data_IF_016039705892
#
_entry.id   IF_016039705892
#
_cell.length_a   1.000
_cell.length_b   1.000
_cell.length_c   1.000
_cell.angle_alpha   90.00
_cell.angle_beta   90.00
_cell.angle_gamma   90.00
#
_symmetry.space_group_name_H-M   'P 1'
#
loop_
_entity.id
_entity.type
_entity.pdbx_description
1 polymer ?
#
# COMPACT_ATOMS: atom_id res chain seq x y z
N UNK A 1 11.08 -27.89 -79.68
CA UNK A 1 11.58 -28.90 -79.46
C UNK A 1 11.84 -29.70 -78.67
N UNK A 2 11.47 -31.32 -78.87
CA UNK A 2 11.49 -32.38 -78.03
C UNK A 2 11.13 -31.59 -76.06
N UNK A 3 10.42 -32.38 -75.58
CA UNK A 3 10.04 -33.45 -74.46
C UNK A 3 11.14 -34.71 -74.37
N UNK A 4 11.02 -35.36 -73.23
CA UNK A 4 10.19 -35.82 -72.32
C UNK A 4 10.98 -36.23 -71.17
N UNK A 5 10.48 -37.12 -70.13
CA UNK A 5 10.61 -38.30 -69.27
C UNK A 5 11.48 -37.95 -67.79
N UNK A 6 10.80 -38.26 -66.64
CA UNK A 6 9.71 -39.36 -66.03
C UNK A 6 10.30 -39.12 -64.88
N UNK A 7 9.22 -39.09 -64.07
CA UNK A 7 7.98 -40.36 -63.57
C UNK A 7 9.06 -41.36 -62.37
N UNK A 8 8.49 -41.55 -61.08
CA UNK A 8 8.71 -42.29 -59.97
C UNK A 8 8.71 -41.87 -58.94
N UNK A 9 8.00 -42.29 -57.59
CA UNK A 9 6.64 -43.51 -57.87
C UNK A 9 6.08 -43.61 -56.15
N UNK A 10 4.95 -43.80 -56.47
CA UNK A 10 4.43 -44.33 -55.14
C UNK A 10 4.73 -44.13 -53.75
N UNK A 11 3.35 -44.25 -52.65
CA UNK A 11 2.82 -44.40 -52.36
C UNK A 11 1.24 -44.18 -51.84
N UNK A 12 0.11 -44.59 -51.88
CA UNK A 12 -1.02 -44.36 -51.68
C UNK A 12 -1.18 -45.36 -49.87
N UNK A 13 -1.94 -45.36 -48.99
CA UNK A 13 -3.72 -45.13 -49.58
C UNK A 13 -4.54 -44.77 -48.14
N UNK A 14 -5.51 -44.47 -48.74
CA UNK A 14 -6.89 -44.76 -48.12
C UNK A 14 -7.31 -44.78 -46.53
N UNK A 15 -7.96 -43.50 -46.26
CA UNK A 15 -9.44 -43.38 -45.56
C UNK A 15 -10.07 -42.51 -45.20
N UNK A 16 -11.46 -42.16 -46.01
CA UNK A 16 -12.51 -42.02 -45.19
C UNK A 16 -12.52 -41.18 -43.64
N UNK A 17 -12.74 -39.99 -43.85
CA UNK A 17 -13.66 -39.25 -42.88
C UNK A 17 -15.07 -38.90 -43.08
N UNK A 18 -15.63 -39.76 -42.17
CA UNK A 18 -17.00 -40.09 -41.85
C UNK A 18 -17.21 -38.51 -40.90
N UNK A 19 -17.72 -38.00 -41.59
CA UNK A 19 -18.60 -36.75 -41.38
C UNK A 19 -19.02 -36.73 -39.72
N UNK A 20 -19.46 -35.78 -38.79
CA UNK A 20 -20.33 -35.43 -37.46
C UNK A 20 -19.82 -36.08 -36.46
N UNK A 21 -19.03 -35.75 -35.80
CA UNK A 21 -19.15 -35.89 -34.12
C UNK A 21 -18.15 -34.58 -33.22
N UNK A 22 -17.07 -34.69 -33.58
CA UNK A 22 -16.07 -33.81 -32.84
C UNK A 22 -16.27 -32.08 -33.45
N UNK A 23 -16.87 -31.67 -34.28
CA UNK A 23 -17.39 -30.53 -34.72
C UNK A 23 -18.18 -29.67 -34.02
N UNK A 24 -18.79 -30.65 -32.96
CA UNK A 24 -19.98 -29.69 -32.71
C UNK A 24 -19.42 -29.38 -30.72
N UNK A 25 -18.23 -30.41 -30.17
CA UNK A 25 -17.15 -29.77 -28.87
C UNK A 25 -16.77 -28.92 -29.55
N UNK A 26 -16.05 -28.42 -29.93
CA UNK A 26 -15.02 -27.48 -30.34
C UNK A 26 -15.76 -26.33 -30.65
N UNK A 27 -17.06 -26.55 -31.06
CA UNK A 27 -17.78 -24.37 -31.20
C UNK A 27 -18.26 -24.07 -29.66
N UNK A 28 -18.40 -25.45 -28.45
CA UNK A 28 -19.11 -25.10 -27.20
C UNK A 28 -18.12 -24.32 -26.18
N UNK A 29 -16.91 -25.13 -27.08
CA UNK A 29 -15.35 -24.67 -25.73
C UNK A 29 -14.92 -23.33 -26.35
N UNK A 30 -15.38 -22.98 -27.57
CA UNK A 30 -14.96 -21.63 -27.85
C UNK A 30 -15.52 -20.71 -28.05
N UNK A 31 -17.01 -20.80 -27.90
CA UNK A 31 -18.14 -20.12 -27.05
C UNK A 31 -17.81 -19.00 -25.59
N UNK A 32 -16.98 -19.78 -24.99
CA UNK A 32 -16.53 -18.94 -23.32
C UNK A 32 -15.67 -18.75 -23.21
N UNK A 33 -14.74 -18.15 -24.70
CA UNK A 33 -13.81 -17.16 -24.51
C UNK A 33 -14.03 -15.66 -25.29
N UNK A 34 -15.66 -16.06 -25.66
CA UNK A 34 -16.26 -14.32 -26.73
C UNK A 34 -17.19 -13.53 -25.31
N UNK A 35 -16.52 -12.47 -24.75
CA UNK A 35 -16.77 -11.56 -23.47
C UNK A 35 -16.22 -11.43 -22.63
N UNK A 36 -15.66 -10.47 -22.51
CA UNK A 36 -15.81 -8.99 -22.24
C UNK A 36 -15.14 -7.95 -23.06
N UNK A 37 -15.14 -7.30 -23.81
CA UNK A 37 -14.48 -5.77 -23.91
C UNK A 37 -14.47 -5.07 -22.31
N UNK A 38 -13.09 -4.90 -22.22
CA UNK A 38 -12.81 -4.05 -20.78
C UNK A 38 -14.01 -3.06 -20.73
N UNK A 39 -14.68 -3.84 -19.37
CA UNK A 39 -15.98 -3.01 -18.68
C UNK A 39 -16.20 -3.33 -17.37
N UNK A 40 -15.56 -2.02 -16.56
CA UNK A 40 -15.20 -2.86 -14.92
C UNK A 40 -16.86 -2.88 -14.09
N UNK A 41 -17.08 -4.06 -13.68
CA UNK A 41 -18.13 -4.28 -13.12
C UNK A 41 -17.47 -4.58 -12.06
N UNK A 42 -18.54 -4.08 -11.07
CA UNK A 42 -18.49 -4.09 -9.40
C UNK A 42 -19.27 -5.35 -9.24
N UNK A 43 -18.87 -6.33 -8.80
CA UNK A 43 -19.28 -7.31 -7.97
C UNK A 43 -19.20 -7.71 -7.05
N UNK A 44 -21.05 -7.54 -6.38
CA UNK A 44 -20.92 -7.62 -4.49
C UNK A 44 -21.11 -8.83 -4.42
N UNK A 45 -20.16 -10.12 -3.33
CA UNK A 45 -20.68 -11.07 -2.87
C UNK A 45 -22.00 -10.51 -1.95
N UNK A 46 -23.27 -11.31 -2.25
CA UNK A 46 -24.50 -11.36 -1.33
C UNK A 46 -24.40 -12.07 0.46
N UNK A 47 -23.51 -12.83 0.32
CA UNK A 47 -23.06 -13.42 1.62
C UNK A 47 -22.37 -12.55 2.65
N UNK A 48 -21.27 -11.89 2.22
CA UNK A 48 -19.69 -11.42 2.77
C UNK A 48 -20.35 -10.00 2.52
N UNK A 49 -20.85 -9.13 1.68
CA UNK A 49 -20.78 -7.54 1.57
C UNK A 49 -19.05 -7.16 1.07
N UNK A 50 -18.52 -8.68 0.47
CA UNK A 50 -17.59 -7.86 -0.09
C UNK A 50 -17.47 -6.93 -1.63
N UNK A 51 -16.82 -6.26 -1.68
CA UNK A 51 -16.86 -6.10 -3.10
C UNK A 51 -15.63 -6.06 -3.96
N UNK A 52 -15.71 -6.86 -5.27
CA UNK A 52 -14.18 -6.99 -6.25
C UNK A 52 -15.18 -6.11 -7.21
N UNK A 53 -13.78 -5.82 -8.12
CA UNK A 53 -14.04 -4.98 -9.17
C UNK A 53 -13.12 -5.59 -10.25
N UNK A 54 -14.10 -6.06 -11.41
CA UNK A 54 -13.90 -7.17 -12.32
C UNK A 54 -14.22 -6.50 -13.77
N UNK A 55 -13.25 -7.06 -14.70
CA UNK A 55 -13.67 -6.49 -16.25
C UNK A 55 -14.55 -7.61 -16.83
N UNK A 56 -15.05 -8.96 -16.48
CA UNK A 56 -16.13 -9.59 -16.55
C UNK A 56 -16.94 -10.14 -15.98
N UNK A 57 -17.74 -10.73 -16.22
CA UNK A 57 -18.96 -11.20 -15.46
C UNK A 57 -18.80 -11.23 -14.22
N UNK A 58 -19.92 -10.96 -13.08
CA UNK A 58 -19.57 -11.45 -11.39
C UNK A 58 -19.78 -13.46 -11.48
N UNK A 59 -19.47 -13.80 -10.45
CA UNK A 59 -19.49 -15.35 -9.87
C UNK A 59 -21.39 -15.02 -9.71
N UNK A 60 -21.74 -16.96 -9.77
CA UNK A 60 -22.89 -17.18 -9.73
C UNK A 60 -23.27 -17.04 -7.95
N UNK A 61 -24.50 -15.54 -7.92
CA UNK A 61 -24.52 -15.35 -6.37
C UNK A 61 -24.54 -14.30 -6.27
N UNK A 62 -23.69 -13.04 -7.02
CA UNK A 62 -22.98 -12.07 -6.65
C UNK A 62 -23.92 -11.34 -7.49
N UNK A 63 -24.09 -9.87 -6.97
CA UNK A 63 -24.78 -8.75 -7.84
C UNK A 63 -24.11 -8.17 -8.52
N UNK A 64 -24.04 -7.87 -9.84
CA UNK A 64 -23.26 -7.47 -10.72
C UNK A 64 -24.14 -5.58 -10.77
N UNK A 65 -22.99 -4.67 -10.76
CA UNK A 65 -23.52 -3.37 -11.17
C UNK A 65 -22.40 -2.52 -12.19
N UNK A 66 -22.76 -2.12 -13.14
CA UNK A 66 -21.50 -1.67 -14.39
C UNK A 66 -21.44 -0.91 -13.86
N UNK A 67 -19.96 0.15 -13.92
CA UNK A 67 -19.36 1.17 -12.98
C UNK A 67 -19.50 2.25 -14.08
N UNK A 68 -19.02 1.93 -15.44
CA UNK A 68 -18.53 2.23 -16.56
C UNK A 68 -19.00 1.90 -17.75
N UNK A 69 -19.67 3.50 -18.28
CA UNK A 69 -20.47 3.23 -19.15
C UNK A 69 -19.90 2.73 -20.95
N UNK A 70 -20.08 2.01 -21.18
CA UNK A 70 -19.80 1.57 -22.36
C UNK A 70 -19.36 2.83 -23.71
N UNK A 71 -18.31 3.10 -24.03
CA UNK A 71 -18.10 3.79 -24.91
C UNK A 71 -18.86 3.09 -26.41
N UNK A 72 -19.68 4.37 -26.69
CA UNK A 72 -20.49 4.01 -28.22
C UNK A 72 -19.47 3.60 -29.47
N UNK A 73 -20.26 2.24 -30.06
CA UNK A 73 -19.30 1.50 -31.46
C UNK A 73 -18.75 2.45 -32.22
N UNK A 74 -18.93 3.89 -32.51
CA UNK A 74 -18.75 4.81 -33.38
C UNK A 74 -17.81 5.64 -33.12
N UNK A 75 -17.41 5.83 -31.43
CA UNK A 75 -16.61 6.15 -30.94
C UNK A 75 -15.08 5.40 -30.87
N UNK A 76 -15.35 3.99 -30.44
CA UNK A 76 -14.53 3.07 -30.56
C UNK A 76 -13.21 3.32 -32.36
N UNK A 77 -14.46 3.10 -33.37
CA UNK A 77 -13.89 3.03 -34.81
C UNK A 77 -13.51 5.02 -34.85
N UNK A 78 -13.79 5.65 -34.58
CA UNK A 78 -13.05 7.59 -34.83
C UNK A 78 -12.09 7.12 -33.59
N UNK A 79 -11.57 6.52 -32.61
CA UNK A 79 -10.44 6.36 -32.04
C UNK A 79 -9.63 5.82 -32.82
N UNK A 80 -10.05 4.74 -33.32
CA UNK A 80 -8.97 3.81 -34.08
C UNK A 80 -8.54 4.56 -35.16
N UNK A 81 -9.11 5.19 -36.26
CA UNK A 81 -8.64 5.56 -36.94
C UNK A 81 -7.53 6.91 -36.62
N UNK A 82 -8.16 7.41 -35.47
CA UNK A 82 -7.23 8.56 -35.46
C UNK A 82 -5.95 7.77 -34.90
N UNK A 83 -5.60 6.98 -34.04
CA UNK A 83 -4.54 6.07 -34.15
C UNK A 83 -3.71 5.37 -35.06
N UNK A 84 -4.42 4.94 -35.86
CA UNK A 84 -4.29 4.71 -37.76
C UNK A 84 -3.42 5.65 -38.12
N UNK A 85 -4.23 7.05 -38.12
CA UNK A 85 -3.34 8.21 -38.97
C UNK A 85 -1.99 8.82 -38.51
N UNK A 86 -2.10 8.86 -36.95
CA UNK A 86 -0.64 8.86 -36.28
C UNK A 86 0.03 8.32 -36.21
N UNK A 87 0.62 6.93 -36.45
CA UNK A 87 0.72 5.96 -36.83
C UNK A 87 1.34 5.97 -38.14
N UNK A 88 0.43 6.64 -38.82
CA UNK A 88 1.24 6.70 -40.78
C UNK A 88 1.97 7.65 -40.70
N UNK A 89 1.46 9.04 -39.79
CA UNK A 89 2.36 9.99 -39.94
C UNK A 89 3.90 10.45 -39.03
N UNK A 90 4.09 9.54 -38.20
CA UNK A 90 5.21 9.23 -37.44
C UNK A 90 5.83 8.12 -38.91
N UNK A 91 5.38 7.29 -38.86
CA UNK A 91 6.21 6.51 -40.15
C UNK A 91 6.53 7.15 -41.36
N UNK A 92 6.39 8.25 -41.45
CA UNK A 92 6.55 9.16 -42.91
C UNK A 92 7.79 9.93 -42.13
N UNK A 93 7.82 10.29 -40.81
CA UNK A 93 8.60 11.08 -40.07
C UNK A 93 10.23 10.35 -40.33
N UNK A 94 9.74 8.86 -39.78
CA UNK A 94 11.03 8.66 -39.90
C UNK A 94 11.59 7.74 -41.25
N UNK A 95 10.32 7.73 -42.29
CA UNK A 95 11.20 7.54 -43.32
C UNK A 95 11.66 9.11 -44.06
N UNK A 96 11.39 10.01 -43.97
CA UNK A 96 12.18 11.56 -44.22
C UNK A 96 13.42 11.67 -43.55
N UNK A 97 13.42 10.98 -42.06
CA UNK A 97 14.74 11.46 -41.20
C UNK A 97 15.90 10.81 -41.46
N UNK A 98 15.24 9.47 -41.84
CA UNK A 98 16.46 8.56 -42.70
C UNK A 98 16.68 8.83 -44.29
N UNK A 99 15.69 9.34 -45.02
CA UNK A 99 16.65 9.73 -46.55
C UNK A 99 17.29 10.61 -46.76
N UNK A 100 16.63 12.27 -45.48
CA UNK A 100 17.39 13.20 -45.40
C UNK A 100 18.91 13.43 -45.33
N UNK A 101 19.63 12.36 -44.30
CA UNK A 101 20.81 11.79 -43.99
C UNK A 101 21.54 10.89 -45.14
N UNK A 102 21.13 10.60 -46.05
CA UNK A 102 21.62 9.83 -47.01
C UNK A 102 22.41 10.77 -48.21
N UNK A 103 20.96 11.51 -48.60
CA UNK A 103 20.62 12.43 -49.74
C UNK A 103 21.72 13.61 -49.62
N UNK A 104 21.71 14.48 -48.30
CA UNK A 104 23.08 15.21 -47.55
C UNK A 104 24.56 14.78 -48.38
N UNK A 105 24.81 13.98 -48.29
CA UNK A 105 26.31 13.24 -48.16
C UNK A 105 26.70 12.85 -49.63
N UNK A 106 26.56 13.47 -51.10
CA UNK A 106 26.92 13.37 -52.16
C UNK A 106 27.61 14.68 -52.40
N UNK A 107 28.74 15.39 -52.34
CA UNK A 107 29.14 16.39 -53.12
C UNK A 107 29.46 15.73 -54.63
N UNK A 108 28.99 16.44 -55.35
CA UNK A 108 29.43 16.56 -56.73
C UNK A 108 31.08 17.17 -57.11
N UNK A 109 31.42 16.01 -57.15
CA UNK A 109 32.88 16.28 -56.91
C UNK A 109 33.49 16.60 -59.15
N UNK A 110 33.74 18.06 -59.22
CA UNK A 110 34.55 18.13 -60.17
C UNK A 110 36.10 17.05 -61.04
N UNK A 111 35.72 16.62 -61.55
CA UNK A 111 37.34 16.25 -62.34
C UNK A 111 38.61 16.87 -61.75
N UNK A 112 39.02 16.31 -60.25
CA UNK A 112 40.17 16.77 -60.27
C UNK A 112 39.91 16.13 -58.82
N UNK A 113 40.54 14.21 -58.73
CA UNK A 113 40.51 13.78 -57.50
C UNK A 113 41.86 14.59 -56.55
N UNK A 114 41.80 14.63 -55.33
CA UNK A 114 42.46 15.23 -54.88
C UNK A 114 43.23 14.23 -54.17
N UNK A 115 44.30 14.51 -54.31
CA UNK A 115 45.85 13.67 -53.77
C UNK A 115 45.16 13.87 -52.34
N UNK A 116 44.94 12.22 -51.83
CA UNK A 116 44.81 12.64 -50.22
C UNK A 116 46.24 12.97 -49.79
N UNK A 117 45.95 14.32 -48.60
CA UNK A 117 46.87 14.70 -48.62
C UNK A 117 47.34 14.38 -47.21
N UNK A 118 48.53 13.62 -46.83
CA UNK A 118 48.70 13.11 -45.47
C UNK A 118 49.13 13.57 -44.12
N UNK A 119 47.81 14.17 -43.86
CA UNK A 119 48.49 15.16 -42.65
C UNK A 119 49.37 14.76 -41.71
N UNK A 120 49.41 13.61 -41.41
CA UNK A 120 50.22 12.74 -40.47
C UNK A 120 51.98 13.15 -41.10
N UNK A 121 51.95 12.67 -42.16
CA UNK A 121 53.51 13.54 -42.64
C UNK A 121 53.57 14.87 -42.79
N UNK A 122 52.39 15.28 -43.15
CA UNK A 122 53.19 17.05 -42.90
C UNK A 122 53.88 17.36 -41.86
N UNK A 123 54.99 18.65 -42.55
CA UNK A 123 55.81 19.72 -41.72
C UNK A 123 55.23 20.16 -40.95
N UNK A 124 53.97 20.58 -40.92
CA UNK A 124 52.84 20.62 -39.87
C UNK A 124 52.63 19.83 -38.12
N UNK A 125 52.27 18.81 -38.55
CA UNK A 125 52.13 18.04 -37.81
C UNK A 125 53.19 17.21 -37.17
N UNK A 126 54.89 17.62 -38.00
CA UNK A 126 56.15 17.23 -37.09
C UNK A 126 56.69 17.99 -36.25
N UNK A 127 55.95 19.69 -36.39
CA UNK A 127 56.79 20.45 -36.07
C UNK A 127 55.40 20.70 -34.43
N UNK A 128 54.41 20.57 -34.68
CA UNK A 128 53.05 20.28 -33.77
C UNK A 128 53.49 19.14 -32.63
N UNK A 129 54.43 17.87 -33.31
CA UNK A 129 54.18 16.56 -32.43
C UNK A 129 55.95 16.95 -31.49
N UNK A 130 56.88 18.01 -32.26
CA UNK A 130 57.60 18.16 -31.36
C UNK A 130 57.56 19.04 -30.52
N UNK A 131 56.43 20.03 -30.43
CA UNK A 131 56.36 21.14 -29.10
C UNK A 131 55.63 20.54 -28.44
N UNK A 132 54.67 19.61 -28.41
CA UNK A 132 53.84 18.90 -27.67
C UNK A 132 54.96 17.86 -26.64
N UNK A 133 56.05 16.85 -27.76
CA UNK A 133 56.99 16.37 -26.89
C UNK A 133 57.70 17.67 -25.93
N UNK A 134 58.37 18.61 -26.39
CA UNK A 134 59.18 19.37 -25.36
C UNK A 134 58.23 19.98 -24.25
N UNK A 135 56.87 20.42 -24.15
CA UNK A 135 56.30 20.55 -23.31
C UNK A 135 56.12 19.10 -22.30
N UNK A 136 55.95 17.99 -22.77
CA UNK A 136 55.81 16.67 -21.93
C UNK A 136 57.44 16.92 -21.08
N UNK A 137 58.21 17.29 -21.91
CA UNK A 137 59.42 16.45 -21.10
C UNK A 137 59.63 17.45 -19.70
N UNK A 138 59.32 19.08 -19.86
CA UNK A 138 59.31 20.08 -19.14
C UNK A 138 58.00 19.84 -18.30
N UNK A 139 57.13 18.58 -18.08
CA UNK A 139 56.43 18.52 -17.16
C UNK A 139 56.46 18.73 -15.50
N UNK A 140 57.85 18.09 -15.45
CA UNK A 140 58.56 18.27 -13.85
C UNK A 140 59.19 19.47 -13.55
N UNK A 141 59.23 20.74 -14.39
CA UNK A 141 59.84 21.65 -14.31
C UNK A 141 58.44 23.01 -13.79
N UNK A 142 57.06 22.38 -13.91
CA UNK A 142 56.13 23.48 -14.08
C UNK A 142 55.39 22.93 -12.76
N UNK A 143 53.97 23.99 -12.32
CA UNK A 143 53.32 23.39 -11.96
C UNK A 143 52.27 22.88 -12.48
N UNK A 144 51.45 22.15 -11.84
CA UNK A 144 50.27 21.19 -12.49
C UNK A 144 49.15 21.85 -13.00
N UNK A 145 48.70 22.84 -12.12
CA UNK A 145 48.15 24.34 -12.85
C UNK A 145 48.17 24.81 -13.87
N UNK A 146 49.59 24.99 -14.27
CA UNK A 146 50.10 26.16 -15.20
C UNK A 146 50.00 24.78 -16.35
N UNK A 147 50.90 23.61 -16.32
CA UNK A 147 51.39 22.76 -17.17
C UNK A 147 49.92 22.01 -18.30
N UNK A 148 48.76 21.74 -17.43
CA UNK A 148 47.56 20.86 -17.92
C UNK A 148 47.03 21.77 -18.97
N UNK A 149 46.63 23.07 -18.57
CA UNK A 149 46.41 24.05 -19.86
C UNK A 149 46.87 24.05 -21.10
N UNK A 150 48.19 23.96 -20.90
CA UNK A 150 49.25 24.15 -21.74
C UNK A 150 49.20 23.57 -22.54
N UNK A 151 49.64 22.17 -21.75
CA UNK A 151 49.56 20.75 -22.68
C UNK A 151 48.43 20.28 -23.41
N UNK A 152 46.88 20.85 -23.01
CA UNK A 152 46.09 20.33 -23.59
C UNK A 152 45.63 21.42 -24.99
N UNK A 153 45.91 22.56 -25.08
CA UNK A 153 46.30 23.33 -26.04
C UNK A 153 46.97 22.92 -27.11
N UNK A 154 48.51 22.19 -26.67
CA UNK A 154 49.86 21.63 -27.61
C UNK A 154 48.77 20.26 -27.78
N UNK A 155 48.03 19.38 -26.91
CA UNK A 155 47.38 18.52 -27.91
C UNK A 155 46.34 18.86 -28.80
N UNK A 156 45.37 19.50 -28.40
CA UNK A 156 44.71 20.17 -29.60
C UNK A 156 45.03 21.05 -31.11
N UNK A 157 46.16 21.73 -30.95
CA UNK A 157 46.95 21.81 -32.26
C UNK A 157 47.32 20.68 -32.44
N UNK A 158 48.46 19.94 -31.95
CA UNK A 158 48.62 18.62 -32.57
C UNK A 158 47.95 17.75 -33.34
N UNK A 159 46.75 17.60 -32.86
CA UNK A 159 45.46 16.59 -33.36
C UNK A 159 45.03 17.63 -34.43
N UNK A 160 44.44 18.55 -34.37
CA UNK A 160 44.50 19.61 -35.68
C UNK A 160 45.43 19.56 -36.77
N UNK A 161 46.61 19.63 -36.43
CA UNK A 161 47.44 19.72 -38.29
C UNK A 161 48.05 18.00 -38.20
N UNK A 162 47.78 17.27 -37.16
CA UNK A 162 47.76 15.69 -37.75
C UNK A 162 47.08 15.03 -38.60
N UNK A 163 45.64 15.35 -38.20
CA UNK A 163 44.37 14.55 -38.23
C UNK A 163 43.57 15.75 -40.11
N UNK A 164 44.03 16.77 -39.64
CA UNK A 164 43.36 17.57 -40.72
C UNK A 164 42.09 18.17 -40.11
N UNK A 165 41.57 19.17 -40.88
CA UNK A 165 40.46 20.06 -40.44
C UNK A 165 39.06 19.15 -40.09
N UNK A 166 38.80 18.21 -41.34
CA UNK A 166 37.69 17.52 -41.45
C UNK A 166 37.39 16.37 -40.12
N UNK A 167 38.61 15.84 -40.14
CA UNK A 167 38.81 14.46 -39.02
C UNK A 167 39.18 15.07 -37.75
N UNK A 168 38.99 16.25 -37.56
CA UNK A 168 39.50 17.31 -35.79
C UNK A 168 38.03 17.46 -35.56
N UNK A 169 37.34 18.15 -36.92
CA UNK A 169 35.47 18.37 -36.58
C UNK A 169 35.01 17.54 -36.37
N UNK A 170 35.47 16.56 -36.37
CA UNK A 170 34.53 14.79 -36.10
C UNK A 170 34.75 14.67 -34.63
N UNK A 171 36.38 14.53 -34.44
CA UNK A 171 36.35 14.36 -32.88
C UNK A 171 36.29 15.84 -32.20
N UNK A 172 35.83 16.28 -32.20
CA UNK A 172 35.22 17.28 -31.46
C UNK A 172 34.19 17.19 -30.94
N UNK A 173 33.26 16.90 -32.60
CA UNK A 173 31.84 16.21 -32.52
C UNK A 173 31.83 15.00 -31.72
N UNK A 174 32.29 14.17 -31.80
CA UNK A 174 32.43 12.94 -30.37
C UNK A 174 32.45 13.45 -29.05
N UNK A 175 33.65 14.61 -29.03
CA UNK A 175 33.87 14.65 -27.66
C UNK A 175 32.49 15.62 -27.21
N UNK A 176 31.46 16.44 -27.98
CA UNK A 176 30.69 16.86 -27.59
C UNK A 176 28.92 15.80 -27.02
N UNK A 177 29.37 15.01 -28.28
CA UNK A 177 28.71 13.88 -27.69
C UNK A 177 28.48 13.31 -26.33
N UNK A 178 29.98 12.44 -26.27
CA UNK A 178 30.21 11.86 -25.28
C UNK A 178 29.96 12.86 -23.97
N UNK A 179 30.20 14.06 -23.95
CA UNK A 179 30.18 14.93 -23.07
C UNK A 179 28.37 15.04 -22.73
N UNK A 180 27.28 15.13 -23.59
CA UNK A 180 25.87 14.92 -23.79
C UNK A 180 25.29 13.63 -22.95
N UNK A 181 26.37 12.65 -23.43
CA UNK A 181 26.05 11.28 -23.07
C UNK A 181 26.20 11.28 -21.48
N UNK A 182 27.04 11.55 -20.62
CA UNK A 182 27.73 11.44 -20.00
C UNK A 182 26.63 12.36 -18.73
N UNK A 183 26.51 13.38 -19.32
CA UNK A 183 25.20 14.39 -18.82
C UNK A 183 23.96 14.06 -18.70
N UNK A 184 23.25 13.10 -19.43
CA UNK A 184 22.17 12.44 -20.06
C UNK A 184 22.35 10.97 -18.43
N UNK A 185 23.60 10.51 -18.67
CA UNK A 185 23.62 9.20 -17.72
C UNK A 185 23.36 10.17 -16.49
N UNK A 186 24.20 10.74 -16.11
CA UNK A 186 23.84 11.23 -13.97
C UNK A 186 23.14 12.04 -13.93
N UNK A 187 21.97 12.91 -15.25
CA UNK A 187 20.77 13.28 -14.99
C UNK A 187 19.94 11.50 -14.58
N UNK A 188 19.82 11.02 -15.27
CA UNK A 188 19.17 9.55 -15.14
C UNK A 188 19.69 8.90 -13.57
N UNK A 189 20.55 8.78 -13.59
CA UNK A 189 21.29 8.48 -12.00
C UNK A 189 20.40 9.38 -10.86
N UNK A 190 20.52 11.13 -11.24
CA UNK A 190 19.96 11.89 -10.14
C UNK A 190 18.50 11.32 -10.18
N UNK A 191 17.73 11.45 -11.43
CA UNK A 191 16.28 10.66 -11.23
C UNK A 191 16.15 9.00 -10.19
N UNK A 192 16.62 8.33 -10.54
CA UNK A 192 16.62 7.33 -9.77
C UNK A 192 16.86 6.95 -8.58
N UNK A 193 17.99 8.21 -7.76
CA UNK A 193 18.47 8.35 -6.44
C UNK A 193 16.92 9.33 -6.14
N UNK A 194 16.46 10.03 -6.71
CA UNK A 194 15.31 10.78 -6.35
C UNK A 194 13.92 10.00 -5.84
N UNK A 195 13.88 9.00 -6.89
CA UNK A 195 12.60 8.13 -6.62
C UNK A 195 13.23 6.98 -5.58
N UNK A 196 14.26 6.50 -5.25
CA UNK A 196 14.42 5.85 -4.15
C UNK A 196 14.63 6.72 -2.80
N UNK A 197 14.48 7.95 -2.55
CA UNK A 197 14.50 8.51 -1.54
C UNK A 197 13.07 8.97 -1.45
N UNK A 198 12.28 8.80 -2.32
CA UNK A 198 10.86 8.82 -2.70
C UNK A 198 10.06 7.87 -1.64
N UNK A 199 10.50 6.72 -2.38
CA UNK A 199 10.14 4.95 -1.79
C UNK A 199 10.48 5.10 -0.31
N UNK A 200 11.89 5.33 0.11
CA UNK A 200 12.11 5.42 1.55
C UNK A 200 11.23 6.40 2.69
N UNK A 201 11.21 7.65 1.83
CA UNK A 201 10.06 8.78 2.40
C UNK A 201 8.72 7.97 2.98
N UNK A 202 8.33 7.37 1.73
CA UNK A 202 6.96 6.89 2.01
C UNK A 202 6.70 5.51 2.35
N UNK A 203 8.07 4.68 2.58
CA UNK A 203 7.75 3.51 3.41
C UNK A 203 8.05 3.78 4.90
N UNK A 204 8.93 4.75 5.48
CA UNK A 204 9.01 5.84 6.81
C UNK A 204 7.45 6.33 6.82
N UNK A 205 7.10 6.72 6.36
CA UNK A 205 5.61 7.44 6.90
C UNK A 205 4.41 6.33 6.88
N UNK A 206 4.19 5.19 6.03
CA UNK A 206 3.75 4.43 6.50
C UNK A 206 4.24 3.35 7.81
N UNK A 207 5.53 3.38 8.07
CA UNK A 207 5.73 2.32 9.32
C UNK A 207 5.45 3.62 10.33
N UNK A 208 5.39 4.69 10.65
CA UNK A 208 5.24 5.63 11.60
C UNK A 208 3.52 5.63 11.74
N UNK A 209 3.01 5.50 10.53
CA UNK A 209 1.35 5.30 10.67
C UNK A 209 0.57 3.97 11.33
N UNK A 210 1.45 2.64 11.23
CA UNK A 210 1.25 1.49 11.86
C UNK A 210 1.86 1.51 13.23
N UNK A 211 2.65 2.26 13.47
CA UNK A 211 3.44 2.38 15.02
C UNK A 211 2.41 2.91 15.73
N UNK A 212 1.38 4.11 15.09
CA UNK A 212 0.62 5.07 15.94
C UNK A 212 -0.75 4.17 16.00
N UNK A 213 -0.92 3.56 15.23
CA UNK A 213 -2.18 2.14 15.05
C UNK A 213 -1.96 1.47 15.96
N UNK A 214 -0.31 0.90 16.37
CA UNK A 214 -0.34 0.14 17.18
C UNK A 214 -0.62 0.19 18.62
N UNK A 215 0.20 1.87 18.59
CA UNK A 215 0.10 2.40 20.65
C UNK A 215 -1.33 2.77 20.87
N UNK A 216 -2.49 2.74 19.18
CA UNK A 216 -3.79 3.46 19.92
C UNK A 216 -4.73 2.00 20.01
N UNK A 217 -4.40 0.85 19.83
CA UNK A 217 -4.32 -0.62 19.96
C UNK A 217 -4.04 -1.04 21.42
N UNK A 218 -3.43 -0.51 21.74
CA UNK A 218 -2.41 -0.63 22.86
C UNK A 218 -3.16 0.06 23.91
N UNK A 219 -3.35 1.08 24.02
CA UNK A 219 -4.29 2.23 24.93
C UNK A 219 -5.90 1.99 24.83
N UNK A 220 -6.27 1.41 23.93
CA UNK A 220 -7.75 0.84 23.67
C UNK A 220 -7.60 -0.54 24.93
N UNK A 221 -6.66 -1.60 24.75
CA UNK A 221 -6.50 -2.50 25.43
C UNK A 221 -6.26 -2.40 27.03
N UNK A 222 -5.33 -1.56 27.61
CA UNK A 222 -5.10 -0.57 28.79
C UNK A 222 -6.37 -0.56 29.03
N UNK A 223 -7.34 0.72 28.36
CA UNK A 223 -8.48 1.22 28.53
C UNK A 223 -9.55 0.13 29.00
N UNK A 224 -9.70 -1.13 28.13
CA UNK A 224 -10.68 -1.89 28.37
C UNK A 224 -10.25 -2.55 29.43
N UNK A 225 -8.93 -3.21 29.69
CA UNK A 225 -8.77 -3.71 31.17
C UNK A 225 -8.93 -2.72 32.28
N UNK A 226 -8.61 -1.50 32.21
CA UNK A 226 -9.16 -0.72 34.05
C UNK A 226 -10.56 -0.61 33.92
N UNK A 227 -11.51 -0.47 32.44
CA UNK A 227 -13.06 -0.54 33.16
C UNK A 227 -12.99 -1.99 33.40
N UNK A 228 -12.71 -3.51 33.09
CA UNK A 228 -13.25 -4.53 33.51
C UNK A 228 -12.47 -4.56 34.90
N UNK A 229 -11.49 -4.02 35.56
CA UNK A 229 -10.88 -4.46 36.48
C UNK A 229 -11.90 -3.41 37.48
N UNK A 230 -12.66 -2.33 36.81
CA UNK A 230 -13.91 -1.32 37.59
C UNK A 230 -14.99 -2.00 38.00
N UNK A 231 -15.14 -3.03 36.59
CA UNK A 231 -16.51 -3.57 36.70
C UNK A 231 -16.27 -4.30 37.83
N UNK A 232 -15.45 -4.92 37.80
CA UNK A 232 -15.36 -6.46 39.15
C UNK A 232 -15.09 -5.88 40.35
N UNK A 233 -14.33 -4.65 40.62
CA UNK A 233 -14.79 -4.06 41.67
C UNK A 233 -15.75 -3.66 42.10
N UNK A 234 -16.84 -3.09 40.86
CA UNK A 234 -18.88 -2.67 42.20
C UNK A 234 -18.72 -4.09 41.69
N UNK A 235 -18.83 -5.17 41.04
CA UNK A 235 -18.94 -6.36 41.75
C UNK A 235 -18.77 -6.51 42.86
N UNK A 236 -17.52 -6.67 43.24
CA UNK A 236 -16.88 -7.37 44.26
C UNK A 236 -17.53 -6.09 45.95
N UNK A 237 -17.76 -4.95 45.64
CA UNK A 237 -18.76 -4.32 46.53
C UNK A 237 -19.98 -4.15 46.29
N UNK A 238 -20.86 -4.86 45.62
CA UNK A 238 -22.55 -5.10 45.86
C UNK A 238 -22.29 -6.37 46.14
N UNK A 239 -21.83 -7.43 46.28
CA UNK A 239 -21.42 -8.69 46.75
C UNK A 239 -21.21 -8.70 48.86
N UNK A 240 -20.01 -7.51 48.33
CA UNK A 240 -19.88 -7.66 49.84
C UNK A 240 -21.33 -6.95 50.44
N UNK A 241 -21.39 -6.26 49.95
CA UNK A 241 -23.25 -4.75 50.62
C UNK A 241 -24.03 -5.79 50.30
N UNK A 242 -24.11 -7.05 49.91
CA UNK A 242 -25.57 -8.29 49.63
C UNK A 242 -25.21 -9.26 51.51
N UNK A 243 -23.67 -9.41 51.28
CA UNK A 243 -23.71 -10.72 52.43
C UNK A 243 -23.94 -9.49 53.82
N UNK A 244 -23.45 -8.52 53.50
CA UNK A 244 -23.81 -7.05 54.95
C UNK A 244 -25.26 -7.27 55.38
N UNK A 245 -25.72 -7.01 54.50
CA UNK A 245 -27.30 -7.26 54.18
C UNK A 245 -27.92 -7.98 54.68
N UNK A 246 -27.77 -9.40 54.55
CA UNK A 246 -28.25 -11.14 54.63
C UNK A 246 -27.40 -11.16 56.29
N UNK A 247 -26.24 -10.41 56.81
CA UNK A 247 -25.68 -10.80 58.45
C UNK A 247 -26.72 -9.89 59.02
N UNK A 248 -27.20 -8.76 58.54
CA UNK A 248 -28.03 -7.93 59.27
C UNK A 248 -29.77 -8.20 59.42
N UNK A 249 -29.91 -8.88 58.23
CA UNK A 249 -31.00 -9.36 58.24
C UNK A 249 -31.09 -10.81 59.60
N UNK A 250 -30.14 -11.56 59.30
CA UNK A 250 -30.12 -12.70 59.57
C UNK A 250 -29.87 -12.44 61.84
N UNK A 251 -28.93 -11.14 61.97
CA UNK A 251 -29.21 -10.88 63.52
C UNK A 251 -30.46 -10.08 63.35
N UNK A 252 -31.30 -9.37 62.96
CA UNK A 252 -32.32 -9.23 63.24
C UNK A 252 -33.53 -10.39 63.36
N UNK A 253 -33.12 -11.35 62.63
CA UNK A 253 -34.12 -12.30 63.11
C UNK A 253 -33.80 -12.86 64.02
N UNK A 254 -32.57 -13.02 65.06
CA UNK A 254 -32.38 -13.98 65.76
C UNK A 254 -32.70 -12.90 67.24
N UNK A 255 -32.37 -11.23 66.98
CA UNK A 255 -33.10 -11.18 67.95
C UNK A 255 -34.29 -10.99 67.91
N UNK A 256 -35.14 -11.05 67.08
CA UNK A 256 -36.79 -10.96 66.97
C UNK A 256 -36.94 -12.57 67.73
N UNK A 257 -36.30 -13.59 67.55
CA UNK A 257 -36.48 -14.81 68.16
C UNK A 257 -36.25 -14.71 69.68
N UNK A 258 -35.18 -13.86 69.91
CA UNK A 258 -34.81 -13.95 71.29
C UNK A 258 -35.63 -13.02 71.85
N UNK A 259 -36.34 -11.63 71.43
CA UNK A 259 -37.50 -11.14 72.69
C UNK A 259 -38.88 -12.05 72.35
N UNK A 260 -38.94 -13.14 71.11
CA UNK A 260 -40.06 -13.68 71.02
C UNK A 260 -39.63 -14.94 72.56
N UNK A 261 -38.76 -15.45 72.71
CA UNK A 261 -38.51 -16.43 73.95
C UNK A 261 -38.77 -15.49 75.11
N UNK A 262 -37.93 -14.58 75.54
CA UNK A 262 -38.29 -13.95 76.32
C UNK A 262 -39.49 -13.49 76.80
N UNK A 263 -40.83 -12.85 75.64
CA UNK A 263 -41.81 -12.98 75.79
C UNK A 263 -42.76 -13.61 76.28
N UNK A 264 -42.08 -14.93 75.27
CA UNK A 264 -42.84 -16.26 76.39
C UNK A 264 -42.74 -16.98 77.80
N UNK A 265 -41.28 -16.43 77.97
CA UNK A 265 -41.20 -16.75 79.17
C UNK A 265 -41.55 -15.90 80.64
N UNK A 266 -41.95 -14.12 79.82
CA UNK A 266 -42.22 -13.45 80.87
C UNK A 266 -44.07 -13.94 80.99
N UNK A 267 -44.83 -14.39 79.68
CA UNK A 267 -46.26 -14.79 79.93
C UNK A 267 -46.33 -16.33 80.89
N UNK A 268 -45.57 -16.82 80.92
CA UNK A 268 -44.93 -18.13 81.44
C UNK A 268 -45.36 -17.87 82.68
N UNK A 269 -43.83 -16.92 83.37
CA UNK A 269 -43.91 -16.53 84.95
C UNK A 269 -45.08 -15.65 85.36
N UNK A 270 -45.90 -15.08 84.66
CA UNK A 270 -47.23 -13.98 84.68
C UNK A 270 -48.45 -15.16 85.27
N UNK A 271 -48.25 -16.36 84.62
CA UNK A 271 -49.28 -17.12 84.23
C UNK A 271 -48.94 -18.18 85.77
N UNK A 272 -47.42 -18.57 85.97
CA UNK A 272 -47.58 -19.13 87.50
C UNK A 272 -47.67 -18.06 88.28
N UNK A 273 -47.45 -16.61 88.45
CA UNK A 273 -47.71 -16.27 89.21
C UNK A 273 -49.46 -15.77 89.60
N UNK A 274 -50.07 -15.41 88.59
CA UNK A 274 -51.80 -15.88 88.49
C UNK A 274 -52.35 -17.75 89.23
N UNK A 275 -51.60 -18.08 89.07
CA UNK A 275 -51.68 -19.46 89.66
C UNK A 275 -51.37 -19.55 91.21
N UNK A 276 -50.65 -19.15 91.32
CA UNK A 276 -49.97 -18.40 93.00
C UNK A 276 -50.92 -18.07 93.68
N UNK A 277 -51.43 -17.01 93.02
CA UNK A 277 -52.10 -15.87 93.43
C UNK A 277 -53.45 -16.64 93.86
N UNK A 278 -54.19 -16.96 92.88
CA UNK A 278 -55.80 -18.44 92.89
C UNK A 278 -55.25 -19.36 93.90
N UNK A 279 -54.44 -19.35 94.51
CA UNK A 279 -54.58 -20.24 95.87
C UNK A 279 -53.67 -20.32 97.11
N UNK A 280 -54.32 -18.64 96.88
CA UNK A 280 -53.51 -17.97 98.09
C UNK A 280 -55.13 -17.76 98.71
N UNK A 281 -55.43 -17.92 100.16
CA UNK A 281 -56.80 -18.24 100.62
C UNK A 281 -57.02 -17.23 101.08
N UNK A 282 -57.95 -16.06 100.97
CA UNK A 282 -58.59 -15.37 100.66
C UNK A 282 -58.95 -14.85 102.49
N UNK A 283 -58.21 -14.23 103.27
CA UNK A 283 -58.59 -13.81 104.70
C UNK A 283 -58.99 -12.18 104.23
N UNK A 284 -60.18 -12.34 104.52
CA UNK A 284 -61.21 -11.27 104.46
C UNK A 284 -61.25 -10.64 106.27
N UNK A 285 -59.82 -9.38 105.42
CA UNK A 285 -59.96 -7.97 106.60
C UNK A 285 -60.82 -6.58 105.63
N UNK A 286 -61.41 -6.22 106.71
CA UNK A 286 -62.45 -4.83 107.02
C UNK A 286 -61.27 -3.76 106.39
N UNK A 287 -62.03 -3.03 105.74
CA UNK A 287 -61.43 -1.18 105.32
C UNK A 287 -61.81 -0.42 105.96
N UNK A 288 -60.89 0.25 107.02
CA UNK A 288 -60.68 1.51 107.03
C UNK A 288 -60.60 2.39 105.97
N UNK A 289 -60.99 3.84 105.19
CA UNK A 289 -60.32 4.97 104.56
C UNK A 289 -59.20 5.57 105.45
N UNK A 290 -58.58 6.31 104.54
CA UNK A 290 -57.77 7.23 104.60
C UNK A 290 -57.15 8.12 103.65
N UNK A 291 -58.06 9.43 103.54
CA UNK A 291 -57.56 10.26 102.82
C UNK A 291 -56.43 10.33 103.12
N UNK A 292 -55.18 10.82 101.59
CA UNK A 292 -54.21 11.56 101.99
C UNK A 292 -54.01 12.28 100.98
N UNK A 293 -54.05 13.80 101.02
CA UNK A 293 -54.10 14.90 100.12
C UNK A 293 -52.41 14.98 100.09
N UNK A 294 -51.69 15.10 98.63
CA UNK A 294 -50.30 15.61 98.53
C UNK A 294 -49.88 15.96 97.04
N UNK A 295 -49.63 16.30 95.59
CA UNK A 295 -49.19 17.42 96.12
C UNK A 295 -47.67 17.63 95.82
N UNK A 296 -47.63 18.02 94.22
CA UNK A 296 -46.36 18.39 94.15
C UNK A 296 -46.43 18.43 92.49
N UNK A 297 -46.09 19.63 92.09
CA UNK A 297 -45.81 20.38 90.84
C UNK A 297 -44.76 20.40 90.77
N UNK A 298 -44.00 19.69 89.31
CA UNK A 298 -42.71 20.76 88.49
C UNK A 298 -42.80 20.62 87.01
N UNK A 299 -42.89 21.81 86.39
CA UNK A 299 -42.49 22.68 85.63
C UNK A 299 -41.27 22.27 85.35
N UNK A 300 -40.68 21.87 83.48
CA UNK A 300 -40.55 22.60 82.43
C UNK A 300 -38.74 22.59 82.40
N UNK A 301 -38.30 23.06 81.51
CA UNK A 301 -38.71 23.35 80.08
C UNK A 301 -38.38 21.72 78.48
#
# INVERSE_FOLDING_TARGET
>A
MKSPERAGGADRPDAMVRIHLPALCGLVLASWCLGAQAQVTRCTDARTGKVAYTDGLCNSGEAAREVTIRPAPEEVLRHQRLYEEALERSRQQLRAGHGATQADAQPAFTDHAPRQYDYARSPGCADSRSAYNLLRIQQNHRSTREYAPLKEDAERRMDMDCMGPEAYAERERQREQDRREKEYREAALRRENDLREQLERDHRYHQERERERDKERQREREQAQREQADRERREREREYARREQEQRVQQAQREREQVRREQMERDRRAAADRARNESRPVQSGLGLPQSGWRGSLRSSP
#
